data_IF_886847164863
#
_entry.id   IF_886847164863
#
_cell.length_a   1.000
_cell.length_b   1.000
_cell.length_c   1.000
_cell.angle_alpha   90.00
_cell.angle_beta   90.00
_cell.angle_gamma   90.00
#
_symmetry.space_group_name_H-M   'P 1'
#
loop_
_entity.id
_entity.type
_entity.pdbx_description
1 polymer ?
#
# COMPACT_ATOMS: atom_id res chain seq x y z
N UNK A 1 9.87 3.20 18.02
CA UNK A 1 9.87 2.58 16.63
C UNK A 1 9.29 3.79 15.69
N UNK A 2 9.54 3.41 14.18
CA UNK A 2 8.74 4.36 13.45
C UNK A 2 6.85 4.35 13.45
N UNK A 3 6.45 3.25 13.64
CA UNK A 3 4.55 3.29 13.88
C UNK A 3 4.57 4.32 15.21
N UNK A 4 5.07 4.51 16.01
CA UNK A 4 4.84 4.94 17.53
C UNK A 4 5.07 6.97 17.31
N UNK A 5 5.48 7.49 15.92
CA UNK A 5 5.65 8.52 15.47
C UNK A 5 4.76 8.87 14.13
N UNK A 6 4.50 7.77 14.17
CA UNK A 6 2.78 8.19 12.68
C UNK A 6 2.12 8.30 13.63
N UNK A 7 1.31 7.69 14.99
CA UNK A 7 0.28 7.18 15.76
C UNK A 7 -0.46 8.82 15.81
N UNK A 8 0.01 9.97 16.56
CA UNK A 8 -0.48 11.05 16.95
C UNK A 8 -0.90 11.59 15.13
N UNK A 9 -0.01 11.62 14.37
CA UNK A 9 -0.13 11.99 12.86
C UNK A 9 -1.52 11.18 12.24
N UNK A 10 -1.72 9.91 12.60
CA UNK A 10 -2.90 9.08 11.97
C UNK A 10 -3.77 9.32 12.81
N UNK A 11 -3.66 9.28 14.14
CA UNK A 11 -4.72 10.06 14.90
C UNK A 11 -5.80 11.27 14.26
N UNK A 12 -4.76 12.23 13.60
CA UNK A 12 -5.29 13.64 13.31
C UNK A 12 -6.21 13.95 12.17
N UNK A 13 -5.94 12.61 11.15
CA UNK A 13 -6.07 12.41 9.96
C UNK A 13 -8.06 12.25 10.49
N UNK A 14 -8.87 11.86 11.50
CA UNK A 14 -9.73 11.21 11.43
C UNK A 14 -10.55 9.83 10.40
N UNK A 15 -10.00 9.50 10.05
CA UNK A 15 -10.30 8.49 9.28
C UNK A 15 -10.82 7.38 10.10
N UNK A 16 -11.86 6.59 9.66
CA UNK A 16 -12.71 5.70 10.07
C UNK A 16 -12.00 4.55 9.37
N UNK A 17 -11.00 3.39 9.49
CA UNK A 17 -10.99 2.60 9.27
C UNK A 17 -11.41 0.86 9.97
N UNK A 18 -11.86 0.34 9.26
CA UNK A 18 -12.40 -0.73 9.84
C UNK A 18 -10.95 -2.04 9.54
N UNK A 19 -10.16 -1.80 8.91
CA UNK A 19 -9.16 -2.82 8.43
C UNK A 19 -7.89 -2.09 7.73
N UNK A 20 -6.91 -2.50 8.08
CA UNK A 20 -5.57 -2.09 7.31
C UNK A 20 -4.72 -3.34 6.66
N UNK A 21 -4.28 -3.28 5.61
CA UNK A 21 -3.67 -4.03 4.72
C UNK A 21 -2.22 -3.84 4.27
N UNK A 22 -0.97 -4.34 4.16
CA UNK A 22 -0.06 -3.69 3.30
C UNK A 22 -0.19 -4.45 1.78
N UNK A 23 0.55 -3.24 1.16
CA UNK A 23 0.68 -3.98 0.13
C UNK A 23 1.84 -4.95 -0.32
N UNK A 24 0.97 -6.33 -1.22
CA UNK A 24 1.45 -7.60 -1.45
C UNK A 24 2.96 -7.45 -2.02
N UNK A 25 3.70 -8.64 -1.28
CA UNK A 25 4.79 -8.40 -2.36
C UNK A 25 4.67 -9.21 -3.88
N UNK A 26 5.33 -9.25 -4.30
CA UNK A 26 5.39 -10.49 -5.34
C UNK A 26 5.96 -11.69 -4.88
N UNK A 27 6.14 -12.84 -5.56
CA UNK A 27 6.57 -14.07 -4.51
C UNK A 27 7.87 -14.40 -5.09
N UNK A 28 9.04 -13.57 -6.06
CA UNK A 28 10.11 -13.54 -5.96
C UNK A 28 10.32 -12.90 -4.87
N UNK A 29 10.18 -11.18 -4.84
CA UNK A 29 10.56 -11.02 -3.71
C UNK A 29 10.45 -11.07 -2.23
N UNK A 30 8.91 -11.87 -1.93
CA UNK A 30 8.92 -12.35 -0.97
C UNK A 30 9.72 -13.63 -0.76
N UNK A 31 10.33 -14.46 -1.16
CA UNK A 31 11.65 -15.33 -1.01
C UNK A 31 12.70 -14.86 -0.76
N UNK A 32 13.33 -13.95 -1.91
CA UNK A 32 14.14 -12.89 -1.46
C UNK A 32 14.53 -12.29 0.41
N UNK A 33 12.99 -11.65 0.14
CA UNK A 33 13.57 -10.84 1.74
C UNK A 33 12.93 -11.87 2.58
N UNK A 34 12.32 -12.53 2.74
CA UNK A 34 11.58 -13.54 3.76
C UNK A 34 10.51 -12.86 4.01
N UNK A 35 10.31 -11.96 4.71
CA UNK A 35 8.96 -11.28 5.17
C UNK A 35 8.56 -9.42 4.67
N UNK A 36 7.61 -9.21 4.44
CA UNK A 36 7.34 -7.98 4.04
C UNK A 36 7.15 -7.07 5.23
N UNK A 37 8.55 -5.58 4.26
CA UNK A 37 9.04 -5.12 5.39
C UNK A 37 8.12 -3.71 5.84
N UNK A 38 6.96 -3.58 5.06
CA UNK A 38 5.61 -2.75 5.30
C UNK A 38 5.33 -3.35 6.56
N UNK A 39 4.73 -4.53 6.62
CA UNK A 39 4.28 -5.44 7.98
C UNK A 39 4.94 -5.08 9.12
N UNK A 40 5.84 -4.53 9.43
CA UNK A 40 7.20 -4.07 10.57
C UNK A 40 6.40 -2.96 11.06
N UNK A 41 6.13 -1.78 9.87
CA UNK A 41 4.77 -0.48 10.25
C UNK A 41 3.94 -0.96 10.40
N UNK A 42 3.26 -1.69 9.39
CA UNK A 42 1.96 -2.04 9.40
C UNK A 42 1.48 -2.38 10.36
N UNK A 43 2.18 -3.13 11.55
CA UNK A 43 1.44 -4.26 12.90
C UNK A 43 1.22 -3.27 13.75
N UNK A 44 2.18 -2.61 14.01
CA UNK A 44 2.32 -1.90 15.54
C UNK A 44 1.47 -0.38 15.03
N UNK A 45 1.46 -0.17 13.94
CA UNK A 45 0.29 0.77 13.53
C UNK A 45 -1.05 0.77 13.38
N UNK A 46 -1.60 -0.29 13.22
CA UNK A 46 -3.07 -0.96 13.25
C UNK A 46 -3.17 -1.48 14.71
N UNK A 47 -2.02 -1.93 15.69
CA UNK A 47 -2.53 -2.40 17.18
C UNK A 47 -3.12 -1.11 18.04
N UNK A 48 -1.96 0.07 17.48
CA UNK A 48 -2.18 1.37 17.76
C UNK A 48 -3.45 2.43 17.87
N UNK A 49 -3.71 1.73 16.08
CA UNK A 49 -4.75 2.75 16.15
C UNK A 49 -6.55 1.79 16.46
N UNK A 50 -5.75 0.49 16.83
CA UNK A 50 -7.24 -0.45 17.16
C UNK A 50 -7.66 -1.22 15.73
N UNK A 51 -7.36 -1.30 14.56
CA UNK A 51 -7.94 -1.49 13.53
C UNK A 51 -7.37 -2.83 13.11
N UNK A 52 -8.30 -3.55 12.67
CA UNK A 52 -8.11 -5.10 11.82
C UNK A 52 -6.60 -4.66 11.26
N UNK A 53 -5.64 -5.90 11.69
CA UNK A 53 -4.85 -6.00 11.10
C UNK A 53 -5.25 -7.14 9.86
N UNK A 54 -5.14 -6.81 8.07
CA UNK A 54 -5.47 -7.74 7.64
C UNK A 54 -4.99 -7.99 6.28
N UNK A 55 -3.79 -8.88 6.61
CA UNK A 55 -2.75 -9.17 5.05
C UNK A 55 -2.97 -10.03 3.82
N UNK A 56 -3.98 -10.62 4.30
CA UNK A 56 -4.56 -11.08 3.32
C UNK A 56 -5.58 -10.46 2.76
N UNK A 57 -5.94 -9.40 3.02
CA UNK A 57 -7.61 -8.62 2.52
C UNK A 57 -6.96 -8.33 1.09
N UNK A 58 -5.65 -8.08 1.10
CA UNK A 58 -5.23 -7.94 -0.87
C UNK A 58 -4.35 -8.94 -1.15
N UNK A 59 -3.63 -9.52 -2.02
CA UNK A 59 -3.12 -10.16 -2.88
C UNK A 59 -2.38 -9.55 -3.98
N UNK A 60 -1.40 -10.64 -4.32
CA UNK A 60 -0.94 -10.44 -6.06
C UNK A 60 -1.20 -11.56 -6.70
N UNK A 61 -1.33 -11.20 -8.08
CA UNK A 61 -2.12 -12.07 -8.77
C UNK A 61 -1.04 -12.20 -9.97
N UNK A 62 -0.25 -11.12 -10.35
CA UNK A 62 0.71 -10.91 -11.26
C UNK A 62 1.54 -10.57 -10.78
N UNK A 63 2.81 -11.67 -11.08
CA UNK A 63 4.14 -11.04 -10.97
C UNK A 63 4.72 -9.90 -12.17
N UNK A 64 5.05 -8.89 -11.48
CA UNK A 64 5.33 -7.75 -12.04
C UNK A 64 6.18 -7.56 -12.42
N UNK A 65 6.92 -6.76 -13.33
CA UNK A 65 8.27 -6.34 -13.81
C UNK A 65 9.00 -5.55 -12.60
N UNK A 66 10.22 -5.04 -12.50
CA UNK A 66 10.83 -4.27 -11.66
C UNK A 66 10.35 -3.18 -12.14
N UNK A 67 10.25 -1.84 -11.30
CA UNK A 67 9.46 -0.80 -11.58
C UNK A 67 10.15 0.62 -12.02
N UNK A 68 11.85 -0.21 -11.54
CA UNK A 68 13.25 0.20 -11.95
C UNK A 68 13.21 0.49 -13.04
N UNK A 69 13.49 2.23 -13.49
CA UNK A 69 13.89 2.50 -15.19
C UNK A 69 12.10 2.28 -16.09
N UNK A 70 11.38 2.13 -15.69
CA UNK A 70 10.20 2.39 -15.91
C UNK A 70 9.67 3.83 -15.66
N UNK A 71 9.08 4.59 -17.36
CA UNK A 71 8.11 6.01 -17.08
C UNK A 71 7.00 5.66 -16.16
N UNK A 72 6.32 6.67 -16.50
CA UNK A 72 5.08 6.65 -15.57
C UNK A 72 3.81 6.10 -16.01
N UNK A 73 3.84 5.64 -17.26
CA UNK A 73 2.52 5.35 -17.96
C UNK A 73 3.43 3.81 -18.35
N UNK A 74 4.52 3.06 -17.90
CA UNK A 74 4.97 1.71 -18.02
C UNK A 74 4.18 1.53 -16.92
N UNK A 75 4.89 1.77 -15.53
CA UNK A 75 4.47 1.79 -14.33
C UNK A 75 3.44 0.94 -14.04
N UNK A 76 2.29 2.11 -14.01
CA UNK A 76 0.64 2.33 -14.42
C UNK A 76 0.05 0.94 -15.27
N UNK A 77 0.72 0.44 -16.74
CA UNK A 77 0.61 -0.56 -17.07
C UNK A 77 1.03 -1.58 -16.69
N UNK A 78 2.49 -1.98 -15.94
CA UNK A 78 3.00 -2.98 -15.34
C UNK A 78 2.41 -3.75 -14.21
N UNK A 79 0.96 -2.24 -13.69
CA UNK A 79 0.53 -2.75 -12.03
C UNK A 79 -0.66 -3.00 -12.71
N UNK A 80 -1.23 -2.66 -13.93
CA UNK A 80 -2.63 -2.80 -14.35
C UNK A 80 -3.43 -4.46 -14.19
N UNK A 81 -4.27 -4.82 -12.99
CA UNK A 81 -4.46 -6.08 -12.72
C UNK A 81 -3.65 -7.11 -12.08
N UNK A 82 -2.96 -6.44 -11.21
CA UNK A 82 -1.52 -6.86 -10.25
C UNK A 82 -2.36 -7.35 -9.03
N UNK A 83 -3.30 -6.88 -8.54
CA UNK A 83 -4.15 -6.99 -7.56
C UNK A 83 -5.54 -7.97 -7.75
N UNK A 84 -5.91 -8.86 -6.39
CA UNK A 84 -6.83 -9.00 -5.88
C UNK A 84 -7.18 -8.71 -5.16
N UNK A 85 -8.63 -8.28 -4.31
CA UNK A 85 -8.96 -8.37 -2.69
C UNK A 85 -9.69 -9.44 -2.68
N UNK A 86 -10.29 -9.90 -1.36
CA UNK A 86 -11.33 -10.51 -0.98
C UNK A 86 -12.33 -9.99 -0.83
N UNK A 87 -13.29 -11.17 -0.96
CA UNK A 87 -14.84 -10.40 -0.76
C UNK A 87 -15.25 -9.81 0.42
N UNK A 88 -14.67 -10.66 1.43
CA UNK A 88 -14.98 -10.34 3.10
C UNK A 88 -14.46 -8.56 3.25
N UNK A 89 -13.71 -7.76 2.08
CA UNK A 89 -13.71 -6.58 2.48
C UNK A 89 -15.09 -5.60 1.91
N UNK A 90 -16.19 -6.20 1.60
CA UNK A 90 -17.13 -5.50 1.08
C UNK A 90 -17.82 -4.72 2.15
N UNK A 91 -18.12 -3.73 2.09
CA UNK A 91 -18.78 -2.61 2.81
C UNK A 91 -17.58 -2.09 3.73
N UNK A 92 -16.59 -1.95 4.21
CA UNK A 92 -15.76 -1.98 4.64
C UNK A 92 -14.81 -0.62 4.18
N UNK A 93 -14.02 0.27 5.18
CA UNK A 93 -12.81 0.98 4.39
C UNK A 93 -12.04 0.57 5.19
N UNK A 94 -11.26 0.26 4.30
CA UNK A 94 -9.83 0.35 4.60
C UNK A 94 -8.66 0.72 3.78
N UNK A 95 -7.53 0.75 4.85
CA UNK A 95 -6.05 1.22 4.77
C UNK A 95 -5.33 0.06 4.00
N UNK A 96 -4.79 0.91 3.19
CA UNK A 96 -3.36 0.25 1.92
C UNK A 96 -2.26 0.94 2.44
N UNK A 97 -1.27 -0.21 3.11
CA UNK A 97 -0.16 0.69 3.35
C UNK A 97 1.32 0.28 2.48
N UNK A 98 1.91 1.15 2.21
CA UNK A 98 3.75 0.42 1.58
C UNK A 98 4.39 1.72 2.08
N UNK A 99 5.56 1.18 1.85
CA UNK A 99 6.89 2.03 2.40
C UNK A 99 6.99 2.95 1.65
N UNK A 100 7.36 3.58 0.34
CA UNK A 100 7.20 3.98 -0.50
C UNK A 100 6.35 5.08 -1.77
N UNK A 101 5.50 5.18 -1.91
CA UNK A 101 4.63 6.01 -2.97
C UNK A 101 5.88 6.87 -4.08
N UNK A 102 5.83 6.36 -5.38
CA UNK A 102 6.64 7.05 -6.49
C UNK A 102 5.46 7.95 -7.39
N UNK A 103 4.60 6.90 -7.96
CA UNK A 103 3.48 7.54 -9.17
C UNK A 103 2.38 7.23 -8.64
N UNK A 104 2.38 6.49 -7.32
CA UNK A 104 1.18 5.56 -6.59
C UNK A 104 0.34 4.96 -7.90
N UNK A 105 1.09 4.30 -8.76
CA UNK A 105 0.69 3.05 -9.38
C UNK A 105 0.09 2.12 -8.97
N UNK A 106 1.07 1.67 -7.75
CA UNK A 106 0.97 0.80 -7.12
C UNK A 106 -0.54 0.38 -6.24
N UNK A 107 -0.64 1.62 -5.30
CA UNK A 107 -1.70 2.21 -4.29
C UNK A 107 -3.03 2.10 -5.42
N UNK A 108 -2.64 3.00 -6.44
CA UNK A 108 -4.21 2.81 -7.18
C UNK A 108 -4.88 1.86 -7.60
N UNK A 109 -3.80 0.42 -8.23
CA UNK A 109 -3.92 -0.32 -8.60
C UNK A 109 -4.52 -1.53 -7.75
N UNK A 110 -4.01 -1.36 -6.46
CA UNK A 110 -4.71 -2.19 -5.09
C UNK A 110 -5.74 -1.45 -4.98
N UNK A 111 -6.34 -0.22 -4.53
CA UNK A 111 -7.52 0.62 -4.57
C UNK A 111 -8.30 -0.23 -5.33
N UNK A 112 -8.05 -0.15 -6.33
CA UNK A 112 -8.49 -0.43 -7.90
C UNK A 112 -9.36 -1.69 -7.54
N UNK A 113 -8.34 -3.10 -7.03
CA UNK A 113 -9.10 -4.21 -6.73
C UNK A 113 -9.71 -3.81 -5.82
N UNK A 114 -10.10 -3.31 -4.51
CA UNK A 114 -10.68 -3.10 -3.43
C UNK A 114 -11.80 -3.09 -3.76
N UNK A 115 -11.97 -1.74 -4.43
CA UNK A 115 -12.91 -1.44 -4.59
C UNK A 115 -14.11 -2.35 -5.49
N UNK A 116 -13.31 -3.16 -6.21
CA UNK A 116 -14.17 -3.90 -7.22
C UNK A 116 -14.29 -5.31 -6.66
N UNK A 117 -14.05 -5.52 -4.97
CA UNK A 117 -14.69 -6.29 -4.29
C UNK A 117 -15.10 -5.85 -3.07
N UNK A 118 -15.82 -4.57 -3.62
CA UNK A 118 -16.73 -4.44 -2.95
C UNK A 118 -17.04 -3.43 -1.72
N UNK A 119 -15.11 -2.88 -1.22
CA UNK A 119 -14.76 -1.80 -0.46
C UNK A 119 -15.59 -0.64 -0.67
N UNK A 120 -16.07 0.45 0.56
CA UNK A 120 -16.42 0.89 1.09
C UNK A 120 -15.95 2.15 0.80
N UNK A 121 -14.61 2.31 1.45
CA UNK A 121 -14.28 3.70 0.92
C UNK A 121 -12.43 3.28 1.33
N UNK A 122 -11.40 3.38 0.75
CA UNK A 122 -10.12 3.10 0.35
C UNK A 122 -8.65 4.14 0.68
N UNK A 123 -8.32 3.79 1.60
CA UNK A 123 -7.55 4.82 2.57
C UNK A 123 -5.79 4.44 1.39
N UNK A 124 -4.84 5.27 1.76
CA UNK A 124 -3.20 5.05 1.72
C UNK A 124 -2.66 6.15 2.05
N UNK A 125 -1.75 4.74 3.33
CA UNK A 125 -0.70 5.80 3.47
C UNK A 125 0.62 4.89 3.39
N UNK A 126 1.65 5.82 3.05
CA UNK A 126 2.95 5.78 2.73
C UNK A 126 3.82 6.44 3.73
N UNK A 127 5.24 5.73 3.94
CA UNK A 127 5.82 6.54 4.44
C UNK A 127 6.91 7.66 3.95
N UNK A 128 7.15 7.24 2.83
CA UNK A 128 7.50 8.06 2.08
C UNK A 128 7.18 8.40 1.02
N UNK A 129 7.14 10.05 -0.21
CA UNK A 129 6.85 9.70 -1.46
C UNK A 129 7.97 10.31 -2.43
N UNK A 130 8.27 9.63 -3.09
CA UNK A 130 9.45 10.18 -4.29
C UNK A 130 8.91 10.83 -5.13
N UNK A 131 8.99 12.20 -5.37
CA UNK A 131 8.78 13.37 -6.27
C UNK A 131 10.08 12.92 -7.26
N UNK A 132 9.40 13.22 -8.77
CA UNK A 132 10.27 13.56 -9.80
C UNK A 132 11.20 14.39 -9.62
N UNK A 133 12.38 13.59 -10.24
CA UNK A 133 14.02 14.94 -9.61
C UNK A 133 12.92 16.34 -10.23
N UNK A 134 13.07 17.27 -9.52
CA UNK A 134 13.75 18.67 -9.56
C UNK A 134 15.64 18.41 -10.02
N UNK A 135 15.26 18.96 -10.81
CA UNK A 135 16.98 18.90 -11.24
C UNK A 135 17.79 19.94 -10.19
N UNK A 136 18.63 19.07 -9.35
CA UNK A 136 19.11 19.53 -7.89
C UNK A 136 20.36 20.19 -8.11
N UNK A 137 20.42 20.65 -9.70
CA UNK A 137 21.48 21.29 -10.80
C UNK A 137 21.40 23.21 -10.83
N UNK A 138 19.99 23.37 -10.48
CA UNK A 138 19.52 24.90 -10.44
C UNK A 138 19.78 25.08 -8.27
N UNK A 139 20.90 25.24 -8.40
CA UNK A 139 21.21 25.66 -6.90
C UNK A 139 23.01 26.58 -6.92
#
# INVERSE_FOLDING_TARGET
>A
MLAAEMLPFTRELGWKIDMMTPVPLGKQRKRKRGYNQVAMIAIPLSLGMEWKYAPRALMRRKETRSQVGLTYEERRANMHCAFEAKRWVSGKSVLVMDDVSTTGSTLSAAAEALYQSGARDVYALTVARALPHHDLAAA
#
